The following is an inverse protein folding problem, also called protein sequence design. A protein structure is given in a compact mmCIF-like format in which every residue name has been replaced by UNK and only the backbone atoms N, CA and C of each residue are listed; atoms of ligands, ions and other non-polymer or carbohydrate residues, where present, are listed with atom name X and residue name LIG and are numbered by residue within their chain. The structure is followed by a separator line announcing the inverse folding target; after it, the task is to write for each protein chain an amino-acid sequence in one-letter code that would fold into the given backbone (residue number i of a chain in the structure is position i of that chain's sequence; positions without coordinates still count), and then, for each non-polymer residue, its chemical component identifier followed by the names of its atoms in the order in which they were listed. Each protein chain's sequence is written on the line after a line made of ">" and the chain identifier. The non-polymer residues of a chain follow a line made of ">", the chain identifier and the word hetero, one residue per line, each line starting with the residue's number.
data_IF_254961449652
#
_entry.id   IF_254961449652
#
_cell.length_a   1.000
_cell.length_b   1.000
_cell.length_c   1.000
_cell.angle_alpha   90.00
_cell.angle_beta   90.00
_cell.angle_gamma   90.00
#
_symmetry.space_group_name_H-M   'P 1'
#
loop_
_entity.id
_entity.type
_entity.pdbx_description
1 polymer ?
#
# COMPACT_ATOMS: atom_id res chain seq x y z
N UNK A 1 -41.35 54.71 23.67
CA UNK A 1 -40.46 54.44 24.44
C UNK A 1 -40.38 52.72 24.01
N UNK A 2 -39.77 52.06 23.57
CA UNK A 2 -39.87 51.13 23.09
C UNK A 2 -40.31 49.57 23.09
N UNK A 3 -40.61 48.96 22.17
CA UNK A 3 -39.34 47.98 21.19
C UNK A 3 -39.44 46.17 22.06
N UNK A 4 -40.22 45.27 21.25
CA UNK A 4 -39.59 43.98 20.86
C UNK A 4 -41.27 42.99 21.17
N UNK A 5 -41.18 42.84 19.62
CA UNK A 5 -40.74 41.96 18.28
C UNK A 5 -40.60 40.01 19.03
N UNK A 6 -41.63 39.53 18.80
CA UNK A 6 -41.86 38.02 17.96
C UNK A 6 -40.68 37.70 17.25
N UNK A 7 -40.13 36.63 16.86
CA UNK A 7 -39.46 35.70 16.46
C UNK A 7 -38.55 35.09 17.07
N UNK A 8 -37.96 33.64 16.95
CA UNK A 8 -38.70 32.61 15.87
C UNK A 8 -37.76 31.20 16.21
N UNK A 9 -38.76 30.22 16.18
CA UNK A 9 -37.83 28.73 16.47
C UNK A 9 -36.98 28.43 15.84
N UNK A 10 -35.97 28.31 16.68
CA UNK A 10 -34.80 27.43 15.86
C UNK A 10 -34.69 26.14 16.52
N UNK A 11 -34.95 25.55 14.95
CA UNK A 11 -35.19 23.84 15.26
C UNK A 11 -33.39 23.83 14.32
N UNK A 12 -32.81 23.35 15.66
CA UNK A 12 -31.33 22.94 15.43
C UNK A 12 -30.78 21.65 15.26
N UNK A 13 -31.05 21.30 13.62
CA UNK A 13 -30.53 20.07 13.13
C UNK A 13 -28.94 19.43 13.42
N UNK A 14 -28.36 18.79 14.65
CA UNK A 14 -27.10 18.31 14.46
C UNK A 14 -27.04 17.14 13.72
N UNK A 15 -26.52 17.49 12.31
CA UNK A 15 -25.47 16.81 11.69
C UNK A 15 -24.35 15.93 12.35
N UNK A 16 -24.64 15.00 12.78
CA UNK A 16 -23.61 14.11 13.07
C UNK A 16 -22.72 13.60 12.10
N UNK A 17 -21.59 14.00 11.47
CA UNK A 17 -20.92 14.08 10.44
C UNK A 17 -19.96 12.78 11.35
N UNK A 18 -20.35 11.41 11.09
CA UNK A 18 -19.30 10.23 11.48
C UNK A 18 -17.94 10.34 10.25
N UNK A 19 -17.17 10.82 10.24
CA UNK A 19 -15.92 10.71 10.19
C UNK A 19 -15.67 8.81 10.63
N UNK A 20 -15.95 8.39 9.89
CA UNK A 20 -15.11 6.86 9.93
C UNK A 20 -13.42 7.35 10.03
N UNK A 21 -13.41 7.01 11.33
CA UNK A 21 -11.60 7.31 11.61
C UNK A 21 -11.29 5.90 11.00
N UNK A 22 -10.53 5.53 10.00
CA UNK A 22 -9.64 4.60 9.18
C UNK A 22 -8.67 4.46 10.25
N UNK A 23 -8.70 3.52 10.21
CA UNK A 23 -7.32 2.50 11.22
C UNK A 23 -6.14 3.62 11.01
N UNK A 24 -5.15 3.77 11.70
CA UNK A 24 -3.89 4.26 10.74
C UNK A 24 -3.33 3.26 10.26
N UNK A 25 -2.81 2.85 9.14
CA UNK A 25 -2.11 2.24 8.33
C UNK A 25 -0.95 1.44 9.77
N UNK A 26 -1.01 0.26 9.68
CA UNK A 26 -0.06 -0.76 10.59
C UNK A 26 0.96 -1.47 9.62
N UNK A 27 2.15 -1.55 9.51
CA UNK A 27 3.17 -2.17 9.48
C UNK A 27 4.40 -2.66 10.06
N UNK A 28 4.70 -3.83 10.07
CA UNK A 28 6.32 -4.27 10.97
C UNK A 28 6.52 -5.25 10.44
N UNK A 29 7.93 -5.61 10.33
CA UNK A 29 8.60 -6.38 9.83
C UNK A 29 10.15 -6.37 9.15
N UNK A 30 10.50 -7.38 8.47
CA UNK A 30 11.86 -6.86 7.46
C UNK A 30 12.23 -7.36 6.21
N UNK A 31 12.94 -6.80 5.41
CA UNK A 31 13.25 -7.12 3.81
C UNK A 31 14.67 -7.48 3.80
N UNK A 32 15.02 -8.36 3.60
CA UNK A 32 16.57 -9.01 3.10
C UNK A 32 16.90 -9.63 2.10
N UNK A 33 18.10 -9.20 1.69
CA UNK A 33 18.96 -9.48 0.35
C UNK A 33 19.98 -9.84 0.30
N UNK A 34 20.67 -10.65 0.61
CA UNK A 34 21.83 -11.45 0.94
C UNK A 34 22.55 -10.71 2.68
N UNK A 35 23.68 -9.98 2.28
CA UNK A 35 24.23 -9.08 4.06
C UNK A 35 23.49 -7.81 3.96
N UNK A 36 22.39 -7.52 2.71
CA UNK A 36 21.86 -6.18 3.01
C UNK A 36 20.35 -6.49 3.67
N UNK A 37 19.85 -5.70 4.62
CA UNK A 37 17.89 -5.89 4.94
C UNK A 37 18.01 -4.38 5.31
N UNK A 38 16.34 -3.84 5.71
CA UNK A 38 15.85 -3.01 5.75
C UNK A 38 14.47 -3.43 6.71
N UNK A 39 14.32 -2.55 7.94
CA UNK A 39 13.30 -2.46 8.90
C UNK A 39 12.16 -2.02 8.19
N UNK A 40 10.65 -2.68 8.04
CA UNK A 40 9.73 -1.41 7.24
C UNK A 40 9.20 -0.86 7.94
N UNK A 41 8.44 0.44 8.03
CA UNK A 41 8.33 1.45 9.13
C UNK A 41 7.60 2.06 8.37
N UNK A 42 6.96 1.56 6.97
CA UNK A 42 5.96 2.49 6.38
C UNK A 42 5.38 1.42 4.70
N UNK A 43 4.26 0.88 4.53
CA UNK A 43 3.52 0.57 3.77
C UNK A 43 1.94 1.24 3.08
N UNK A 44 2.13 1.14 2.16
CA UNK A 44 1.31 1.70 1.33
C UNK A 44 0.48 0.96 0.16
N UNK A 45 -0.78 0.49 0.24
CA UNK A 45 -1.48 -0.04 -1.22
C UNK A 45 -1.93 0.94 -1.97
N UNK A 46 -1.85 0.41 -3.47
CA UNK A 46 -1.89 0.83 -4.44
C UNK A 46 -3.48 0.15 -5.71
N UNK A 47 -3.60 1.02 -6.22
CA UNK A 47 -3.97 0.11 -7.35
C UNK A 47 -3.74 0.79 -8.89
N UNK A 48 -4.10 -0.26 -9.95
CA UNK A 48 -3.60 0.41 -11.01
C UNK A 48 -4.24 -0.35 -12.18
N UNK A 49 -4.48 0.39 -13.63
CA UNK A 49 -4.85 -0.81 -14.59
C UNK A 49 -3.51 -1.27 -15.04
N UNK A 50 -3.39 -2.52 -15.30
CA UNK A 50 -2.10 -3.80 -15.83
C UNK A 50 -2.30 -2.65 -17.32
N UNK A 51 -0.74 -2.78 -17.58
CA UNK A 51 -0.33 -2.50 -18.95
C UNK A 51 -0.74 -3.06 -19.96
N UNK A 52 -0.28 -4.83 -19.50
CA UNK A 52 -0.16 -5.65 -20.14
C UNK A 52 -1.68 -6.06 -20.74
N UNK A 53 -3.10 -6.13 -19.93
CA UNK A 53 -4.07 -6.61 -20.01
C UNK A 53 -5.08 -5.03 -19.25
N UNK A 54 -5.69 -4.51 -20.27
CA UNK A 54 -6.66 -3.47 -20.07
C UNK A 54 -7.64 -3.39 -19.39
N UNK A 55 -8.11 -4.93 -19.41
CA UNK A 55 -8.98 -5.24 -18.52
C UNK A 55 -8.74 -5.87 -16.83
N UNK A 56 -7.85 -5.95 -16.86
CA UNK A 56 -7.03 -6.26 -15.40
C UNK A 56 -6.85 -5.02 -14.75
N UNK A 57 -6.36 -5.07 -13.23
CA UNK A 57 -6.39 -4.06 -12.88
C UNK A 57 -5.24 -4.95 -11.27
N UNK A 58 -4.37 -4.07 -11.24
CA UNK A 58 -2.78 -4.44 -10.37
C UNK A 58 -3.14 -3.91 -9.24
N UNK A 59 -3.28 -4.53 -8.03
CA UNK A 59 -3.29 -4.29 -6.62
C UNK A 59 -1.77 -4.38 -6.04
N UNK A 60 -1.16 -2.74 -5.62
CA UNK A 60 0.60 -3.57 -5.51
C UNK A 60 1.09 -2.95 -3.73
N UNK A 61 1.21 -3.36 -3.11
CA UNK A 61 1.92 -2.97 -1.94
C UNK A 61 3.27 -2.58 -1.56
N UNK A 62 3.53 -1.08 -1.45
CA UNK A 62 5.01 -0.82 -1.34
C UNK A 62 4.96 -1.15 0.30
N UNK A 63 6.76 -1.65 0.22
CA UNK A 63 6.85 -1.81 1.86
C UNK A 63 7.85 -1.22 1.53
N UNK A 64 8.02 -0.20 2.83
CA UNK A 64 9.51 0.75 2.52
C UNK A 64 9.95 1.02 3.92
N UNK A 65 11.44 1.47 4.40
CA UNK A 65 11.58 1.65 5.43
C UNK A 65 11.50 3.21 5.77
N UNK A 66 11.42 4.14 4.65
CA UNK A 66 11.10 5.35 4.45
C UNK A 66 9.59 6.02 4.10
N UNK A 67 9.16 7.04 4.38
CA UNK A 67 7.70 7.16 4.46
C UNK A 67 7.92 7.80 3.00
N UNK A 68 7.05 7.13 1.94
CA UNK A 68 7.16 7.84 0.50
C UNK A 68 5.59 8.18 0.00
N UNK A 69 4.71 7.98 1.23
CA UNK A 69 3.50 8.21 1.00
C UNK A 69 3.13 9.87 0.01
N UNK A 70 3.62 10.64 0.73
CA UNK A 70 2.82 11.75 -0.79
C UNK A 70 3.75 11.72 -1.52
N UNK A 71 4.96 10.93 -1.57
CA UNK A 71 5.40 10.79 -3.21
C UNK A 71 4.68 10.38 -4.18
N UNK A 72 4.20 8.94 -3.52
CA UNK A 72 3.04 7.71 -4.69
C UNK A 72 2.08 8.91 -4.62
N UNK A 73 1.13 9.57 -4.22
CA UNK A 73 0.36 10.59 -4.45
C UNK A 73 0.37 11.60 -4.81
N UNK A 74 1.66 12.14 -4.97
CA UNK A 74 1.92 12.92 -6.44
C UNK A 74 1.86 11.99 -7.67
N UNK A 75 2.16 11.06 -7.67
CA UNK A 75 2.38 10.23 -8.98
C UNK A 75 0.97 9.87 -9.65
N UNK A 76 1.17 10.17 -11.01
CA UNK A 76 0.08 9.72 -12.19
C UNK A 76 -0.02 8.41 -12.39
N UNK A 77 0.89 7.62 -12.44
CA UNK A 77 1.31 6.71 -12.84
C UNK A 77 1.78 5.66 -11.82
N UNK A 78 1.56 4.18 -12.08
CA UNK A 78 2.12 3.05 -10.60
C UNK A 78 3.69 3.25 -10.98
N UNK A 79 4.54 3.51 -12.62
CA UNK A 79 5.97 3.47 -12.63
C UNK A 79 6.33 4.79 -11.87
N UNK A 80 5.59 5.82 -11.87
CA UNK A 80 6.04 7.06 -11.15
C UNK A 80 6.54 6.74 -9.47
N UNK A 81 5.30 5.81 -8.77
CA UNK A 81 5.58 5.70 -7.58
C UNK A 81 6.42 4.62 -7.81
N UNK A 82 6.67 3.21 -8.25
CA UNK A 82 7.60 2.74 -8.31
C UNK A 82 9.25 3.35 -8.20
N UNK A 83 9.11 4.44 -9.00
CA UNK A 83 10.42 5.09 -8.81
C UNK A 83 10.93 6.03 -7.24
N UNK A 84 9.87 6.03 -6.39
CA UNK A 84 10.01 6.33 -5.12
C UNK A 84 10.48 5.40 -3.83
N UNK A 85 10.61 4.38 -4.56
CA UNK A 85 10.88 2.92 -3.21
C UNK A 85 12.48 2.90 -3.49
N UNK A 86 13.37 3.67 -2.69
CA UNK A 86 14.66 3.16 -2.85
C UNK A 86 15.45 1.51 -1.35
N UNK A 87 14.79 1.59 -0.83
CA UNK A 87 14.89 0.82 0.19
C UNK A 87 13.66 -0.22 0.77
N UNK A 88 13.08 -1.24 0.02
CA UNK A 88 12.10 -2.08 0.88
C UNK A 88 11.65 -2.82 -0.67
N UNK A 89 10.57 -2.92 -0.50
CA UNK A 89 10.20 -4.04 -1.26
C UNK A 89 8.25 -3.77 -2.10
N UNK A 90 8.40 -4.17 -3.55
CA UNK A 90 7.02 -3.83 -4.35
C UNK A 90 6.43 -5.51 -4.32
N UNK A 91 5.30 -5.21 -4.08
CA UNK A 91 4.87 -6.99 -4.49
C UNK A 91 3.07 -6.55 -4.95
N UNK A 92 3.08 -7.70 -6.10
CA UNK A 92 1.88 -7.25 -6.49
C UNK A 92 0.99 -8.48 -5.77
N UNK A 93 -0.45 -7.94 -5.71
CA UNK A 93 -1.47 -9.10 -5.27
C UNK A 93 -2.71 -8.86 -5.86
N UNK A 94 -2.57 -10.00 -6.73
CA UNK A 94 -3.87 -9.67 -7.95
C UNK A 94 -4.65 -11.30 -7.59
N UNK A 95 -5.66 -11.82 -8.47
CA UNK A 95 -5.93 -13.11 -8.62
C UNK A 95 -4.74 -14.06 -9.98
N UNK A 96 -4.40 -13.49 -10.29
CA UNK A 96 -3.00 -14.15 -10.97
C UNK A 96 -2.67 -15.04 -10.42
N UNK A 97 -2.22 -16.67 -10.86
CA UNK A 97 -1.52 -17.95 -9.81
C UNK A 97 -0.06 -18.00 -9.86
N UNK A 98 0.88 -16.56 -10.64
CA UNK A 98 1.82 -16.15 -10.33
C UNK A 98 2.11 -14.59 -9.72
N UNK A 99 2.50 -13.72 -9.10
CA UNK A 99 2.45 -12.77 -8.39
C UNK A 99 4.08 -12.34 -8.41
N UNK A 100 4.41 -10.90 -8.88
CA UNK A 100 5.37 -10.32 -8.73
C UNK A 100 5.99 -9.49 -7.62
N UNK A 101 7.37 -9.72 -7.46
CA UNK A 101 7.91 -9.03 -6.58
C UNK A 101 9.20 -8.67 -6.78
N UNK A 102 9.35 -7.41 -6.08
CA UNK A 102 10.76 -6.87 -6.45
C UNK A 102 11.51 -5.59 -4.82
N UNK A 103 12.42 -6.28 -4.57
CA UNK A 103 13.36 -5.49 -3.46
C UNK A 103 14.46 -5.02 -3.71
N UNK A 104 14.29 -3.90 -3.74
CA UNK A 104 15.50 -2.38 -3.90
C UNK A 104 16.21 -2.70 -2.20
N UNK A 105 17.66 -2.46 -1.95
CA UNK A 105 18.17 -1.93 -0.81
C UNK A 105 19.06 -1.22 -0.44
N UNK A 106 19.70 -1.31 -0.17
CA UNK A 106 21.20 0.12 0.17
C UNK A 106 21.02 1.13 -1.04
N UNK A 107 19.79 1.84 -0.84
CA UNK A 107 19.73 2.97 -1.59
C UNK A 107 19.84 2.63 -3.41
N UNK A 108 18.87 1.61 -3.38
CA UNK A 108 18.37 0.37 -4.74
C UNK A 108 20.13 -0.15 -5.52
N UNK A 109 21.06 -0.12 -4.74
CA UNK A 109 22.02 -1.07 -5.19
C UNK A 109 22.41 -2.28 -4.89
N UNK A 110 21.60 -2.88 -4.27
CA UNK A 110 20.81 -4.40 -4.35
C UNK A 110 19.69 -4.51 -4.46
N UNK A 111 19.40 -5.55 -5.77
CA UNK A 111 18.11 -5.64 -6.39
C UNK A 111 18.00 -6.89 -6.76
N UNK A 112 16.71 -7.28 -6.17
CA UNK A 112 16.20 -8.60 -6.71
C UNK A 112 14.80 -8.34 -7.31
N UNK A 113 13.97 -9.48 -8.33
CA UNK A 113 12.90 -9.66 -8.46
C UNK A 113 12.62 -11.42 -8.46
N UNK A 114 11.65 -11.10 -7.92
CA UNK A 114 11.03 -13.01 -8.05
C UNK A 114 9.86 -12.94 -8.67
N UNK A 115 9.32 -14.14 -8.56
CA UNK A 115 7.89 -14.21 -8.67
C UNK A 115 7.71 -15.12 -7.31
N UNK A 116 6.28 -14.99 -6.43
CA UNK A 116 5.92 -15.80 -6.08
C UNK A 116 4.15 -16.08 -6.36
N UNK A 117 3.78 -16.92 -5.20
CA UNK A 117 1.93 -17.15 -5.25
C UNK A 117 1.10 -16.50 -4.63
N UNK A 118 0.04 -16.95 -4.24
CA UNK A 118 -1.03 -16.56 -3.28
C UNK A 118 -0.74 -16.98 -1.93
N UNK A 119 0.22 -17.81 -1.49
CA UNK A 119 0.23 -18.60 -0.44
C UNK A 119 1.33 -18.10 0.14
N UNK A 120 2.18 -16.85 -0.10
CA UNK A 120 2.88 -16.36 0.46
C UNK A 120 2.15 -14.96 1.81
N UNK A 121 1.16 -15.31 1.25
CA UNK A 121 0.16 -14.30 1.57
C UNK A 121 -0.97 -14.94 3.14
N UNK A 122 -0.95 -14.89 4.18
CA UNK A 122 -1.55 -15.11 5.42
C UNK A 122 -2.81 -14.06 5.45
N UNK A 123 -3.77 -13.51 4.93
CA UNK A 123 -4.79 -12.38 4.60
C UNK A 123 -5.58 -12.75 5.95
N UNK A 124 -5.89 -11.75 6.63
CA UNK A 124 -7.12 -11.48 7.59
C UNK A 124 -8.42 -10.41 7.36
N UNK A 125 -7.71 -10.08 5.88
CA UNK A 125 -8.97 -9.13 5.50
C UNK A 125 -8.16 -9.08 3.92
N UNK A 126 -9.19 -9.19 2.85
CA UNK A 126 -9.29 -9.05 1.53
C UNK A 126 -10.29 -8.07 1.02
N UNK A 127 -10.38 -6.74 0.96
CA UNK A 127 -11.27 -6.25 0.33
C UNK A 127 -10.75 -4.88 -0.86
N UNK A 128 -11.49 -4.23 -1.85
CA UNK A 128 -11.45 -3.55 -2.59
C UNK A 128 -10.78 -3.01 -1.86
N UNK A 129 -10.47 -1.94 -0.93
CA UNK A 129 -9.78 -0.63 -0.33
C UNK A 129 -9.48 -1.19 1.12
N UNK A 130 -9.39 -2.06 1.33
CA UNK A 130 -8.19 -2.54 2.63
C UNK A 130 -7.51 -3.66 2.38
N UNK A 131 -6.32 -3.80 3.08
CA UNK A 131 -6.14 -5.25 3.06
C UNK A 131 -4.85 -5.53 4.00
N UNK A 132 -4.94 -6.87 5.34
CA UNK A 132 -4.13 -7.06 6.28
C UNK A 132 -4.22 -8.74 6.13
N UNK A 133 -2.51 -8.53 6.45
CA UNK A 133 -2.23 -9.40 7.08
C UNK A 133 -0.96 -9.88 7.02
N UNK A 134 -0.35 -11.15 7.07
CA UNK A 134 1.54 -11.31 6.64
C UNK A 134 1.84 -11.51 5.36
N UNK A 135 2.72 -11.04 5.00
CA UNK A 135 3.60 -11.39 3.86
C UNK A 135 5.03 -12.05 4.15
N UNK A 136 4.83 -13.73 3.19
CA UNK A 136 6.27 -14.35 3.95
C UNK A 136 7.24 -14.70 2.40
N UNK A 137 7.53 -14.30 1.80
CA UNK A 137 8.87 -14.76 0.89
C UNK A 137 9.80 -15.11 1.50
N UNK A 138 10.35 -16.75 1.24
CA UNK A 138 11.62 -17.05 1.22
C UNK A 138 12.94 -17.21 -0.17
N UNK A 139 13.23 -16.98 -0.93
CA UNK A 139 13.75 -17.14 -2.03
C UNK A 139 15.28 -17.49 -1.56
N UNK A 140 16.18 -17.41 -0.16
CA UNK A 140 17.21 -17.35 0.00
C UNK A 140 17.85 -18.51 -0.14
N UNK A 141 17.59 -19.51 -0.76
CA UNK A 141 18.23 -21.01 -0.71
C UNK A 141 18.59 -20.95 -2.37
N UNK A 142 18.18 -19.76 -3.14
CA UNK A 142 18.74 -19.88 -4.65
C UNK A 142 19.25 -17.95 -4.56
N UNK A 143 19.74 -17.77 -3.42
CA UNK A 143 20.49 -15.86 -3.10
C UNK A 143 19.48 -15.42 -3.58
N UNK A 144 18.16 -15.17 -3.51
CA UNK A 144 17.20 -14.27 -3.60
C UNK A 144 16.62 -13.53 -2.26
N UNK A 145 15.73 -13.05 -2.49
CA UNK A 145 15.26 -11.94 -0.89
C UNK A 145 14.52 -12.77 -0.01
N UNK A 146 14.54 -12.08 1.04
CA UNK A 146 13.76 -12.67 1.95
C UNK A 146 12.27 -11.51 2.49
N UNK A 147 11.13 -11.90 2.04
CA UNK A 147 10.31 -10.50 2.61
C UNK A 147 9.37 -11.15 4.20
N UNK A 148 9.28 -10.67 5.14
CA UNK A 148 8.75 -10.83 6.36
C UNK A 148 7.97 -9.49 6.69
N UNK A 149 6.63 -9.84 6.43
CA UNK A 149 6.10 -8.33 7.06
C UNK A 149 4.69 -8.54 7.49
N UNK A 150 4.24 -7.77 8.79
CA UNK A 150 2.55 -8.18 8.92
C UNK A 150 1.97 -6.40 8.66
N UNK A 151 1.05 -6.77 8.10
CA UNK A 151 0.30 -4.89 7.54
C UNK A 151 -0.75 -4.89 7.66
N UNK A 152 -1.46 -3.97 7.87
CA UNK A 152 -2.61 -3.13 7.83
C UNK A 152 -3.43 -2.17 6.72
N UNK A 153 -3.56 -2.19 5.80
CA UNK A 153 -3.73 -1.22 4.77
C UNK A 153 -4.75 -0.50 4.35
N UNK A 154 -4.98 0.34 4.45
CA UNK A 154 -5.89 1.02 3.49
C UNK A 154 -5.37 1.61 2.31
N UNK A 155 -6.32 1.95 1.02
CA UNK A 155 -5.95 2.32 -0.36
C UNK A 155 -5.25 3.40 -0.30
N UNK A 156 -4.05 3.79 -0.45
CA UNK A 156 -3.24 5.08 -0.46
C UNK A 156 -3.65 5.85 -1.76
N UNK A 157 -3.43 5.29 -3.47
CA UNK A 157 -3.71 5.62 -4.62
C UNK A 157 -4.69 4.82 -5.55
N UNK A 158 -5.27 5.06 -6.62
CA UNK A 158 -5.86 4.26 -7.48
C UNK A 158 -5.12 5.21 -8.61
N UNK A 159 -4.20 4.65 -9.25
CA UNK A 159 -4.17 5.16 -10.80
C UNK A 159 -5.40 5.07 -11.48
N UNK A 160 -5.39 6.08 -12.91
CA UNK A 160 -6.37 6.05 -13.94
C UNK A 160 -5.57 5.47 -15.19
N UNK A 161 -4.17 5.29 -15.67
CA UNK A 161 -3.30 5.14 -16.58
C UNK A 161 -2.13 4.77 -16.33
N UNK A 162 -1.75 4.00 -17.60
CA UNK A 162 -0.06 3.32 -17.10
C UNK A 162 0.49 4.20 -17.79
N UNK A 163 -0.04 5.16 -18.55
CA UNK A 163 1.31 6.51 -19.19
C UNK A 163 0.91 8.01 -18.65
#
# INVERSE_FOLDING_TARGET
>A
MNTFAQKMRLFGILLFASTGAFAADKVAGTVGLKSFSATIKHAYMVRSPDEMDPNASILRVYLSSADIGNAIKACKTLSCADAALTDGAMVDYSSAPHLGYAVRLNGERAQYSGGTDDSAFTLTTNAPDHLAGKLHIDDSAMDGARVDVEFDLGLTNTFKSVR
#
